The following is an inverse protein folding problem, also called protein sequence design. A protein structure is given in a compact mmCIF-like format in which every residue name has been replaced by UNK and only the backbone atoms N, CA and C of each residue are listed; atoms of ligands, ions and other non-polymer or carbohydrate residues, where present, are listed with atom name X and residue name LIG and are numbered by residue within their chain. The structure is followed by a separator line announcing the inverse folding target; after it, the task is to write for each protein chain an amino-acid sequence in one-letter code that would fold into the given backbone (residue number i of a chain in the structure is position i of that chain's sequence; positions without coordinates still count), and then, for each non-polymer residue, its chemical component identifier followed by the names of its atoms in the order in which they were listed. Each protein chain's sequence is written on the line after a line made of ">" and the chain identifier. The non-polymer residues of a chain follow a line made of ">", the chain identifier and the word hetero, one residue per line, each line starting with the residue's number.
data_IF_346154013210
#
_entry.id   IF_346154013210
#
_cell.length_a   1.000
_cell.length_b   1.000
_cell.length_c   1.000
_cell.angle_alpha   90.00
_cell.angle_beta   90.00
_cell.angle_gamma   90.00
#
_symmetry.space_group_name_H-M   'P 1'
#
loop_
_entity.id
_entity.type
_entity.pdbx_description
1 polymer ?
#
# COMPACT_ATOMS: atom_id res chain seq x y z
N UNK A 1 4.15 2.34 10.98
CA UNK A 1 2.91 3.27 10.40
C UNK A 1 1.65 2.70 10.83
N UNK A 2 0.75 3.46 11.26
CA UNK A 2 -1.16 2.87 11.00
C UNK A 2 -1.80 2.72 9.62
N UNK A 3 -1.51 1.64 9.04
CA UNK A 3 -2.09 1.46 7.76
C UNK A 3 -3.60 1.44 7.93
N UNK A 4 -4.53 1.49 8.66
CA UNK A 4 -5.71 1.93 9.13
C UNK A 4 -6.75 3.02 8.85
N UNK A 5 -5.78 4.02 9.00
CA UNK A 5 -5.73 5.10 8.42
C UNK A 5 -5.52 5.92 7.48
N UNK A 6 -6.10 6.49 6.73
CA UNK A 6 -5.21 7.66 5.84
C UNK A 6 -4.99 8.54 5.93
N UNK A 7 -3.24 8.59 5.39
CA UNK A 7 -2.53 10.10 5.76
C UNK A 7 -2.36 10.59 4.43
N UNK A 8 -1.71 11.22 4.13
CA UNK A 8 -0.85 12.53 3.40
C UNK A 8 -0.39 11.70 2.29
N UNK A 9 0.12 10.59 2.16
CA UNK A 9 0.79 9.99 1.16
C UNK A 9 -0.28 9.06 0.45
N UNK A 10 -1.15 8.09 1.55
CA UNK A 10 -2.30 7.70 1.09
C UNK A 10 -3.36 7.58 -0.30
N UNK A 11 -3.19 7.51 -1.62
CA UNK A 11 -3.57 7.11 -2.69
C UNK A 11 -4.30 6.02 -2.99
N UNK A 12 -4.41 4.76 -2.28
CA UNK A 12 -5.21 3.77 -2.91
C UNK A 12 -5.74 3.27 -1.16
N UNK A 13 -6.59 2.73 -1.22
CA UNK A 13 -7.24 1.68 -0.14
C UNK A 13 -7.44 0.35 -0.74
N UNK A 14 -6.89 -0.75 0.23
CA UNK A 14 -6.87 -2.09 -0.28
C UNK A 14 -7.50 -2.50 1.07
N UNK A 15 -8.36 -3.47 0.73
CA UNK A 15 -9.41 -4.47 1.49
C UNK A 15 -8.41 -5.62 0.97
N UNK A 16 -7.73 -5.93 2.30
CA UNK A 16 -6.85 -7.42 2.52
C UNK A 16 -7.99 -8.56 4.02
N UNK A 17 -8.14 -9.64 3.44
CA UNK A 17 -8.48 -10.38 4.46
C UNK A 17 -10.17 -9.35 4.92
N UNK A 18 -10.69 -8.64 4.12
CA UNK A 18 -11.87 -7.93 5.02
C UNK A 18 -11.91 -6.67 5.33
N UNK A 19 -10.58 -6.65 5.69
CA UNK A 19 -9.27 -5.25 6.56
C UNK A 19 -9.48 -3.92 5.26
N UNK A 20 -9.49 -2.81 5.52
CA UNK A 20 -8.79 -1.77 5.15
C UNK A 20 -7.50 -1.28 5.35
N UNK A 21 -6.89 -1.20 4.50
CA UNK A 21 -5.71 -0.66 4.46
C UNK A 21 -4.86 0.07 3.33
N UNK A 22 -4.96 1.51 4.02
CA UNK A 22 -4.57 3.11 3.34
C UNK A 22 -2.93 2.82 3.06
N UNK A 23 -2.60 2.62 1.74
CA UNK A 23 -0.79 3.09 1.28
C UNK A 23 -1.00 3.84 0.20
N UNK A 24 0.21 4.09 -0.40
CA UNK A 24 0.93 4.92 -1.34
C UNK A 24 1.29 3.64 -2.56
N UNK A 25 0.39 3.91 -3.75
CA UNK A 25 0.45 3.47 -5.08
C UNK A 25 1.42 2.92 -5.70
N UNK A 26 2.68 3.97 -5.26
CA UNK A 26 4.15 4.64 -5.46
C UNK A 26 5.06 3.62 -4.56
N UNK A 27 4.51 3.44 -3.42
CA UNK A 27 5.66 2.55 -3.05
C UNK A 27 5.49 0.92 -3.24
N UNK A 28 3.84 0.94 -2.89
CA UNK A 28 3.91 -0.57 -3.69
C UNK A 28 4.32 -1.08 -4.79
N UNK A 29 4.49 -0.15 -5.84
CA UNK A 29 4.91 -0.63 -7.33
C UNK A 29 6.36 -0.57 -7.35
N UNK A 30 7.27 0.06 -6.48
CA UNK A 30 8.60 0.75 -6.37
C UNK A 30 8.71 -0.99 -5.89
N UNK A 31 8.27 -1.70 -4.82
CA UNK A 31 8.65 -2.72 -4.17
C UNK A 31 8.36 -4.10 -4.61
N UNK A 32 7.29 -3.79 -5.87
CA UNK A 32 6.40 -5.19 -5.86
C UNK A 32 5.89 -5.12 -7.59
N UNK A 33 6.56 -5.31 -8.24
CA UNK A 33 5.91 -5.90 -9.97
C UNK A 33 4.93 -6.15 -10.43
N UNK A 34 3.79 -6.76 -9.74
CA UNK A 34 2.74 -7.09 -9.35
C UNK A 34 1.94 -6.22 -8.99
N UNK A 35 2.17 -5.40 -8.16
CA UNK A 35 1.30 -4.27 -7.51
C UNK A 35 1.29 -2.94 -8.74
N UNK A 36 2.47 -2.78 -9.32
CA UNK A 36 2.95 -1.96 -10.30
C UNK A 36 1.76 -2.23 -11.54
N UNK A 37 1.77 -3.34 -11.60
CA UNK A 37 1.19 -4.00 -12.82
C UNK A 37 0.07 -3.71 -12.84
N UNK A 38 -0.99 -4.08 -11.75
CA UNK A 38 -1.95 -3.91 -11.36
C UNK A 38 -2.40 -2.87 -10.93
N UNK A 39 -1.68 -1.44 -10.03
CA UNK A 39 -2.21 -0.31 -10.30
C UNK A 39 -1.96 0.95 -11.03
N UNK A 40 -0.55 0.72 -11.79
CA UNK A 40 -0.48 1.20 -13.21
C UNK A 40 -0.58 1.03 -14.60
N UNK A 41 -1.00 -0.55 -14.83
CA UNK A 41 -1.16 -0.97 -16.10
C UNK A 41 -2.49 -0.90 -16.44
N UNK A 42 -2.61 -1.68 -17.27
CA UNK A 42 -3.92 -1.56 -18.28
C UNK A 42 -5.49 -2.76 -17.38
N UNK A 43 -5.28 -2.82 -16.01
CA UNK A 43 -6.19 -3.42 -15.63
C UNK A 43 -6.79 -2.68 -14.32
N UNK A 44 -8.39 -3.06 -14.32
CA UNK A 44 -9.77 -1.83 -13.90
C UNK A 44 -9.01 -1.60 -12.57
N UNK A 45 -7.95 -1.94 -11.64
CA UNK A 45 -7.70 -1.53 -10.24
C UNK A 45 -7.06 -0.31 -10.61
N UNK A 46 -6.31 0.04 -11.69
CA UNK A 46 -5.19 0.93 -11.84
C UNK A 46 -6.37 2.22 -11.47
N UNK A 47 -7.53 2.27 -11.80
CA UNK A 47 -8.60 3.40 -11.96
C UNK A 47 -9.44 3.62 -10.75
N UNK A 48 -9.10 2.71 -9.83
CA UNK A 48 -10.36 2.71 -8.34
C UNK A 48 -9.52 3.10 -7.20
N UNK A 49 -10.00 3.65 -6.14
CA UNK A 49 -9.76 4.43 -5.01
C UNK A 49 -9.59 3.19 -4.47
N UNK A 50 -10.08 1.84 -4.35
CA UNK A 50 -10.45 0.99 -3.52
C UNK A 50 -10.32 -0.32 -4.20
N UNK A 51 -9.31 -0.79 -3.84
CA UNK A 51 -9.08 -2.64 -4.49
C UNK A 51 -8.82 -3.70 -3.77
N UNK A 52 -9.45 -4.23 -4.08
CA UNK A 52 -9.77 -5.99 -3.48
C UNK A 52 -8.61 -6.57 -3.71
N UNK A 53 -8.05 -7.77 -2.29
CA UNK A 53 -6.51 -8.19 -2.61
C UNK A 53 -7.03 -9.40 -2.21
N UNK A 54 -7.12 -10.82 -3.01
CA UNK A 54 -7.65 -11.75 -3.19
C UNK A 54 -6.11 -12.80 -2.00
N UNK A 55 -7.16 -13.74 -1.47
CA UNK A 55 -5.57 -15.02 -1.14
C UNK A 55 -4.71 -14.73 0.04
N UNK A 56 -4.89 -13.02 1.01
CA UNK A 56 -3.44 -12.94 1.55
C UNK A 56 -4.22 -12.50 3.04
N UNK A 57 -3.58 -13.16 3.55
CA UNK A 57 -3.72 -12.86 5.20
C UNK A 57 -3.04 -11.62 5.58
N UNK A 58 -4.21 -10.78 6.17
CA UNK A 58 -4.08 -9.60 6.70
C UNK A 58 -2.91 -9.73 7.37
N UNK A 59 -2.17 -9.90 8.25
CA UNK A 59 -1.19 -10.07 9.39
C UNK A 59 -0.13 -10.36 8.29
N UNK A 60 0.29 -11.59 7.01
CA UNK A 60 1.56 -11.02 6.68
C UNK A 60 1.34 -10.07 5.37
N UNK A 61 0.32 -9.54 4.69
CA UNK A 61 0.69 -8.01 4.24
C UNK A 61 0.89 -7.03 5.11
N UNK A 62 1.05 -6.85 6.61
CA UNK A 62 1.14 -5.71 7.67
C UNK A 62 2.63 -6.19 7.42
N UNK A 63 3.04 -7.31 7.37
CA UNK A 63 4.19 -7.27 7.86
C UNK A 63 5.09 -6.91 6.47
N UNK A 64 4.67 -7.49 5.34
CA UNK A 64 5.00 -6.55 4.23
C UNK A 64 5.51 -5.51 4.11
N UNK A 65 4.12 -4.71 4.45
CA UNK A 65 4.21 -3.48 4.53
C UNK A 65 5.49 -2.53 5.17
N UNK A 66 4.93 -2.88 6.37
CA UNK A 66 6.32 -2.46 7.48
C UNK A 66 7.48 -2.54 6.91
N UNK A 67 8.12 -3.67 5.92
CA UNK A 67 9.58 -3.29 5.60
C UNK A 67 9.41 -2.66 4.37
N UNK A 68 8.74 -2.02 3.83
CA UNK A 68 9.05 -1.50 2.63
C UNK A 68 8.71 0.13 3.16
N UNK A 69 7.97 0.36 4.38
CA UNK A 69 7.21 1.65 4.93
C UNK A 69 8.42 1.86 5.84
N UNK A 70 9.35 2.07 5.40
CA UNK A 70 10.78 2.45 6.53
C UNK A 70 10.64 3.72 7.50
N UNK A 71 10.31 4.25 8.54
CA UNK A 71 10.10 4.99 9.58
C UNK A 71 11.32 5.92 9.08
N UNK A 72 10.41 7.40 8.42
CA UNK A 72 10.85 8.45 8.36
C UNK A 72 11.82 9.21 9.52
N UNK A 73 13.20 8.83 9.70
CA UNK A 73 13.65 9.74 11.14
C UNK A 73 13.55 11.13 10.32
N UNK A 74 12.66 12.39 10.96
CA UNK A 74 12.87 13.58 10.65
C UNK A 74 14.78 14.00 10.18
N UNK A 75 14.62 14.22 9.06
CA UNK A 75 16.07 15.08 8.64
C UNK A 75 15.88 16.40 9.07
N UNK A 76 16.48 16.62 10.77
CA UNK A 76 17.02 17.73 10.98
C UNK A 76 18.25 18.19 10.59
N UNK A 77 18.27 19.42 9.99
CA UNK A 77 19.45 20.04 9.57
C UNK A 77 19.91 20.34 10.77
N UNK A 78 21.70 20.32 10.94
CA UNK A 78 21.95 21.32 12.00
C UNK A 78 22.67 22.08 10.92
#
# INVERSE_FOLDING_TARGET
>A
HDFSQADDLSDVCLLVGGDRVHVSKNILAMHSPVFKSMLFGKFKEAGQAEVEIGEVEHKNFIEFLNVIYISTKEITGE
#
